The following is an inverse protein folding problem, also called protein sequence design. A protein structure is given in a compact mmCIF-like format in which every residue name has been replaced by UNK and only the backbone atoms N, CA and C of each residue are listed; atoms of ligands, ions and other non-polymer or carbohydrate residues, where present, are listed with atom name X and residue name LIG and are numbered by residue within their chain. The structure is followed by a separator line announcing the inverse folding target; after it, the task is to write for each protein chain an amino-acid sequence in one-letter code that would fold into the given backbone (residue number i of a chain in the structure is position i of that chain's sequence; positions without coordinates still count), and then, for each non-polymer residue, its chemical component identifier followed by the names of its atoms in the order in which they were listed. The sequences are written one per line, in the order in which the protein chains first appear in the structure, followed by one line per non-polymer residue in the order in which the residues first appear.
data_IF_128482717196
#
_entry.id   IF_128482717196
#
_cell.length_a   1.000
_cell.length_b   1.000
_cell.length_c   1.000
_cell.angle_alpha   90.00
_cell.angle_beta   90.00
_cell.angle_gamma   90.00
#
_symmetry.space_group_name_H-M   'P 1'
#
loop_
_entity.id
_entity.type
_entity.pdbx_description
1 polymer ?
#
# COMPACT_ATOMS: atom_id res chain seq x y z
N UNK A 1 -13.02 63.33 21.94
CA UNK A 1 -12.21 61.85 22.25
C UNK A 1 -12.57 61.06 23.58
N UNK A 2 -14.11 60.51 23.05
CA UNK A 2 -14.93 59.40 24.27
C UNK A 2 -14.75 58.47 23.77
N UNK A 3 -14.03 57.64 23.19
CA UNK A 3 -14.32 56.44 22.06
C UNK A 3 -13.05 55.42 22.04
N UNK A 4 -12.32 56.54 22.46
CA UNK A 4 -10.98 55.23 22.18
C UNK A 4 -10.44 54.93 23.43
N UNK A 5 -10.85 54.59 24.62
CA UNK A 5 -11.08 53.26 25.06
C UNK A 5 -11.60 51.89 24.46
N UNK A 6 -12.93 52.22 23.81
CA UNK A 6 -13.79 51.14 23.46
C UNK A 6 -13.33 50.40 22.28
N UNK A 7 -12.20 51.87 21.31
CA UNK A 7 -11.94 50.46 20.09
C UNK A 7 -10.72 50.32 20.55
N UNK A 8 -10.13 50.94 21.54
CA UNK A 8 -8.74 49.89 22.00
C UNK A 8 -9.13 48.90 22.37
N UNK A 9 -9.92 48.59 23.20
CA UNK A 9 -10.74 47.07 23.50
C UNK A 9 -10.80 46.50 22.30
N UNK A 10 -11.83 46.84 21.25
CA UNK A 10 -12.31 46.31 20.10
C UNK A 10 -11.28 46.02 19.13
N UNK A 11 -10.00 46.65 19.23
CA UNK A 11 -8.47 45.96 18.39
C UNK A 11 -7.82 44.57 19.26
N UNK A 12 -8.07 45.25 20.37
CA UNK A 12 -7.22 43.80 21.38
C UNK A 12 -7.98 42.98 21.16
N UNK A 13 -9.27 42.94 21.44
CA UNK A 13 -10.31 41.38 20.87
C UNK A 13 -9.89 40.77 19.50
N UNK A 14 -10.27 42.20 18.80
CA UNK A 14 -10.14 41.23 16.91
C UNK A 14 -8.18 41.30 17.00
N UNK A 15 -7.19 41.26 17.05
CA UNK A 15 -5.86 41.30 17.35
C UNK A 15 -5.99 39.86 18.39
N UNK A 16 -6.67 39.25 19.07
CA UNK A 16 -6.76 37.94 20.01
C UNK A 16 -7.30 37.22 19.32
N UNK A 17 -8.52 37.51 18.44
CA UNK A 17 -9.33 36.58 17.91
C UNK A 17 -8.37 36.39 16.79
N UNK A 18 -8.06 37.12 16.15
CA UNK A 18 -6.42 36.71 15.46
C UNK A 18 -5.56 35.69 15.03
N UNK A 19 -5.02 35.75 16.72
CA UNK A 19 -3.80 34.93 17.12
C UNK A 19 -4.43 33.84 17.78
N UNK A 20 -5.85 33.71 17.94
CA UNK A 20 -6.64 31.99 18.49
C UNK A 20 -6.62 31.54 16.65
N UNK A 21 -7.16 32.37 15.52
CA UNK A 21 -7.05 31.88 14.54
C UNK A 21 -5.49 31.19 14.01
N UNK A 22 -4.57 31.39 14.65
CA UNK A 22 -3.35 31.05 13.96
C UNK A 22 -2.88 30.64 14.52
N UNK A 23 -3.06 29.57 16.04
CA UNK A 23 -2.47 28.99 16.64
C UNK A 23 -3.50 27.43 16.49
N UNK A 24 -2.93 26.19 16.18
CA UNK A 24 -1.44 26.16 16.19
C UNK A 24 -1.08 26.64 14.97
N UNK A 25 0.12 27.31 14.47
CA UNK A 25 0.51 27.69 12.98
C UNK A 25 1.57 27.25 12.18
N UNK A 26 1.30 25.64 12.84
CA UNK A 26 2.01 24.15 12.45
C UNK A 26 0.89 23.35 11.07
N UNK A 27 -0.36 23.70 11.98
CA UNK A 27 -1.20 23.39 10.88
C UNK A 27 -2.36 23.85 9.92
N UNK A 28 -1.82 25.53 9.89
CA UNK A 28 -2.79 26.38 9.17
C UNK A 28 -2.24 26.77 8.21
N UNK A 29 -0.84 26.76 8.14
CA UNK A 29 0.44 27.12 6.74
C UNK A 29 0.93 26.34 5.81
N UNK A 30 0.36 25.57 4.83
CA UNK A 30 1.01 25.51 3.85
C UNK A 30 2.01 26.09 2.99
N UNK A 31 3.30 25.47 3.46
CA UNK A 31 4.22 26.21 2.73
C UNK A 31 4.23 25.77 1.34
N UNK A 32 4.59 26.64 0.62
CA UNK A 32 5.07 26.48 -1.02
C UNK A 32 6.11 25.43 -1.27
N UNK A 33 6.23 25.17 -2.52
CA UNK A 33 7.19 25.00 -3.30
C UNK A 33 8.32 25.18 -2.94
N UNK A 34 8.72 26.54 -2.87
CA UNK A 34 10.01 26.89 -2.83
C UNK A 34 10.49 26.76 -1.26
N UNK A 35 9.90 26.74 -0.76
CA UNK A 35 10.46 26.20 0.86
C UNK A 35 10.38 24.36 1.23
N UNK A 36 9.37 23.71 0.54
CA UNK A 36 9.65 22.53 1.23
C UNK A 36 10.52 21.32 -0.17
N UNK A 37 10.67 22.08 -0.98
CA UNK A 37 11.27 21.25 -2.30
C UNK A 37 9.36 20.44 -2.83
N UNK A 38 9.21 20.02 -4.17
CA UNK A 38 8.25 19.23 -4.74
C UNK A 38 8.56 18.25 -5.56
N UNK A 39 8.15 17.18 -6.17
CA UNK A 39 8.03 16.34 -6.83
C UNK A 39 7.80 16.67 -8.34
N UNK A 40 8.60 16.32 -9.08
CA UNK A 40 8.45 17.01 -10.72
C UNK A 40 7.67 15.56 -11.68
N UNK A 41 6.89 15.36 -12.25
CA UNK A 41 6.20 13.87 -13.03
C UNK A 41 6.28 14.91 -14.41
N UNK A 42 7.33 13.88 -15.70
CA UNK A 42 7.08 14.34 -16.78
C UNK A 42 5.83 13.31 -17.46
N UNK A 43 4.97 13.72 -18.71
CA UNK A 43 4.29 12.86 -19.05
C UNK A 43 4.44 13.52 -20.71
N UNK A 44 4.56 12.50 -21.20
CA UNK A 44 4.55 12.39 -22.71
C UNK A 44 2.89 12.37 -23.57
N UNK A 45 2.97 13.25 -24.15
CA UNK A 45 1.98 13.56 -25.19
C UNK A 45 1.80 13.52 -26.70
N UNK A 46 1.12 11.82 -26.56
CA UNK A 46 1.05 12.20 -28.24
C UNK A 46 -0.32 13.00 -29.49
N UNK A 47 0.53 13.52 -30.25
CA UNK A 47 0.54 14.71 -30.93
C UNK A 47 0.56 13.96 -32.09
N UNK A 48 -0.68 14.39 -33.10
CA UNK A 48 -0.54 13.98 -34.65
C UNK A 48 0.19 14.59 -34.87
N UNK A 49 0.66 13.99 -36.00
CA UNK A 49 1.46 14.60 -37.39
C UNK A 49 1.43 16.21 -38.37
N UNK A 50 -0.15 16.12 -37.97
CA UNK A 50 -0.70 17.63 -38.58
C UNK A 50 -1.14 18.37 -37.45
N UNK A 51 -1.02 18.28 -36.48
CA UNK A 51 -1.34 18.91 -35.52
C UNK A 51 -0.50 20.10 -35.10
N UNK A 52 -0.81 21.46 -34.37
CA UNK A 52 -0.29 22.16 -33.98
C UNK A 52 0.50 21.71 -32.65
N UNK A 53 1.93 21.26 -32.24
CA UNK A 53 2.22 21.08 -30.70
C UNK A 53 1.64 21.86 -29.76
N UNK A 54 1.96 23.20 -29.62
CA UNK A 54 1.56 24.35 -28.58
C UNK A 54 0.29 24.33 -28.16
N UNK A 55 -0.34 24.06 -29.29
CA UNK A 55 -2.06 24.26 -29.05
C UNK A 55 -2.57 23.23 -28.35
N UNK A 56 -2.16 22.11 -28.98
CA UNK A 56 -2.32 20.83 -28.03
C UNK A 56 -1.76 20.57 -26.50
N UNK A 57 -0.58 20.57 -26.57
CA UNK A 57 0.20 21.21 -25.40
C UNK A 57 -0.46 21.89 -24.16
N UNK A 58 -1.25 23.30 -24.82
CA UNK A 58 -1.76 23.79 -24.58
C UNK A 58 -3.26 23.70 -24.05
N UNK A 59 -4.18 23.00 -25.09
CA UNK A 59 -5.47 22.43 -24.32
C UNK A 59 -5.38 21.36 -23.52
N UNK A 60 -4.00 20.44 -23.47
CA UNK A 60 -4.10 18.96 -22.48
C UNK A 60 -3.82 19.80 -21.21
N UNK A 61 -2.84 20.73 -20.82
CA UNK A 61 -2.73 21.37 -19.52
C UNK A 61 -3.82 22.24 -19.12
N UNK A 62 -4.98 22.98 -19.99
CA UNK A 62 -6.00 22.96 -19.84
C UNK A 62 -6.92 22.18 -19.25
N UNK A 63 -7.02 21.13 -19.83
CA UNK A 63 -7.66 20.10 -19.33
C UNK A 63 -7.42 19.13 -17.91
N UNK A 64 -6.09 19.08 -17.78
CA UNK A 64 -5.25 18.94 -16.61
C UNK A 64 -5.84 19.58 -15.50
N UNK A 65 -5.37 21.08 -15.88
CA UNK A 65 -5.90 22.12 -14.35
C UNK A 65 -6.87 21.79 -14.03
N UNK A 66 -7.94 22.23 -15.13
CA UNK A 66 -9.08 22.04 -14.29
C UNK A 66 -10.00 20.52 -13.31
N UNK A 67 -9.59 19.23 -13.96
CA UNK A 67 -9.31 18.27 -13.41
C UNK A 67 -8.34 18.44 -11.73
N UNK A 68 -7.27 18.66 -11.84
CA UNK A 68 -5.97 18.66 -10.70
C UNK A 68 -6.52 19.74 -9.46
N UNK A 69 -6.85 21.23 -10.33
CA UNK A 69 -7.02 22.16 -9.50
C UNK A 69 -8.66 22.72 -9.69
N UNK A 70 -9.42 22.54 -9.72
CA UNK A 70 -10.58 23.77 -10.58
C UNK A 70 -10.74 24.83 -9.72
N UNK A 71 -10.59 24.47 -8.54
CA UNK A 71 -10.25 26.01 -7.73
C UNK A 71 -9.68 26.99 -7.08
N UNK A 72 -8.05 26.50 -8.15
CA UNK A 72 -7.18 26.87 -8.02
C UNK A 72 -5.97 27.03 -6.82
N UNK A 73 -6.31 25.98 -6.15
CA UNK A 73 -6.35 26.70 -4.29
C UNK A 73 -4.98 25.36 -3.95
N UNK A 74 -4.38 24.50 -4.80
CA UNK A 74 -3.27 23.64 -4.91
C UNK A 74 -2.31 24.54 -5.39
N UNK A 75 -0.91 24.32 -5.10
CA UNK A 75 0.55 24.98 -5.45
C UNK A 75 0.87 23.99 -6.32
N UNK A 76 0.23 23.62 -7.42
CA UNK A 76 0.21 22.95 -8.86
C UNK A 76 0.90 23.69 -9.95
N UNK A 77 1.72 23.43 -10.63
CA UNK A 77 2.38 23.84 -12.04
C UNK A 77 2.60 22.99 -12.99
N UNK A 78 2.02 23.66 -13.98
CA UNK A 78 1.83 22.85 -14.95
C UNK A 78 3.22 23.33 -16.53
N UNK A 79 3.84 22.83 -16.95
CA UNK A 79 5.01 23.30 -17.82
C UNK A 79 4.91 22.70 -18.78
N UNK A 80 4.92 22.78 -19.89
CA UNK A 80 5.08 22.40 -21.34
C UNK A 80 6.72 21.91 -21.54
N UNK A 81 7.19 20.83 -22.07
CA UNK A 81 8.76 20.88 -21.94
C UNK A 81 8.95 20.60 -23.61
N UNK A 82 9.63 20.66 -23.62
CA UNK A 82 9.75 20.68 -25.62
C UNK A 82 9.06 20.45 -26.31
N UNK A 83 9.13 19.50 -27.23
CA UNK A 83 8.12 18.97 -28.26
C UNK A 83 6.48 18.58 -27.81
N UNK A 84 6.63 17.50 -26.79
CA UNK A 84 5.75 16.30 -26.75
C UNK A 84 5.52 15.95 -24.89
N UNK A 85 5.82 16.79 -24.75
CA UNK A 85 5.95 16.45 -23.22
C UNK A 85 5.42 18.06 -22.18
N UNK A 86 4.63 17.37 -21.07
CA UNK A 86 4.50 18.00 -19.68
C UNK A 86 5.18 17.73 -18.77
N UNK A 87 5.25 19.09 -17.81
CA UNK A 87 6.11 18.39 -16.16
C UNK A 87 4.90 19.18 -15.73
N UNK A 88 4.57 18.35 -14.69
CA UNK A 88 3.98 18.60 -13.67
C UNK A 88 4.05 18.65 -12.34
N UNK A 89 4.55 19.80 -11.29
CA UNK A 89 5.39 19.85 -10.53
C UNK A 89 4.30 20.09 -8.87
N UNK A 90 4.51 19.28 -7.89
CA UNK A 90 3.75 20.00 -7.17
C UNK A 90 4.22 19.56 -5.53
N UNK A 91 4.39 20.35 -4.84
CA UNK A 91 4.94 20.80 -3.56
C UNK A 91 4.92 19.17 -2.64
N UNK A 92 6.00 18.99 -2.09
CA UNK A 92 5.88 17.98 -1.05
C UNK A 92 5.13 17.91 0.11
N UNK A 93 4.28 16.84 0.43
CA UNK A 93 3.04 17.01 1.86
C UNK A 93 4.05 17.51 3.01
N UNK A 94 3.03 17.66 3.97
CA UNK A 94 3.57 18.36 5.04
C UNK A 94 4.56 16.92 5.76
N UNK A 95 5.79 17.51 6.64
CA UNK A 95 6.57 16.21 7.40
C UNK A 95 5.21 15.22 8.31
N UNK A 96 4.47 15.35 8.43
CA UNK A 96 3.60 15.07 9.43
C UNK A 96 2.78 13.75 8.32
N UNK A 97 2.52 14.41 7.49
CA UNK A 97 1.58 13.31 6.19
C UNK A 97 2.67 12.18 5.69
N UNK A 98 3.66 13.10 5.09
CA UNK A 98 5.10 12.16 5.62
C UNK A 98 5.22 10.51 6.34
N UNK A 99 5.35 11.23 7.72
CA UNK A 99 5.62 10.20 8.45
C UNK A 99 4.06 9.41 9.00
N UNK A 100 3.13 9.86 8.33
CA UNK A 100 1.91 8.94 8.67
C UNK A 100 2.14 8.18 6.91
N UNK A 101 2.21 8.66 5.93
CA UNK A 101 2.38 7.35 4.96
C UNK A 101 3.12 6.84 5.06
N UNK A 102 4.37 7.03 5.53
CA UNK A 102 5.41 6.06 5.66
C UNK A 102 5.45 4.61 6.97
N UNK A 103 4.66 5.34 8.18
CA UNK A 103 4.27 4.53 9.32
C UNK A 103 3.10 3.44 8.57
N UNK A 104 2.05 4.22 7.64
CA UNK A 104 1.22 3.31 6.59
C UNK A 104 1.87 2.34 6.21
N UNK A 105 2.92 2.58 5.25
CA UNK A 105 3.66 1.86 4.56
C UNK A 105 4.32 0.85 5.28
N UNK A 106 5.63 0.93 6.16
CA UNK A 106 6.13 -0.07 7.06
C UNK A 106 4.90 -0.89 7.27
N UNK A 107 3.73 -0.76 8.12
CA UNK A 107 2.64 -1.43 8.59
C UNK A 107 2.47 -2.23 7.18
N UNK A 108 2.12 -1.61 6.24
CA UNK A 108 1.58 -3.05 5.18
C UNK A 108 2.82 -4.01 4.53
N UNK A 109 3.98 -3.41 4.40
CA UNK A 109 5.05 -4.17 3.99
C UNK A 109 5.12 -5.57 5.23
N UNK A 110 5.19 -4.94 6.15
CA UNK A 110 5.17 -6.36 7.44
C UNK A 110 4.25 -7.07 7.28
N UNK A 111 2.79 -6.85 7.14
CA UNK A 111 1.74 -7.30 7.41
C UNK A 111 1.70 -8.07 5.57
N UNK A 112 1.94 -7.74 4.54
CA UNK A 112 2.34 -8.48 3.11
C UNK A 112 3.59 -9.55 3.96
N UNK A 113 4.64 -9.49 4.09
CA UNK A 113 5.98 -10.25 4.37
C UNK A 113 5.27 -11.00 5.50
N UNK A 114 4.28 -10.82 6.72
CA UNK A 114 3.95 -11.97 7.64
C UNK A 114 3.36 -12.99 6.92
N UNK A 115 2.13 -12.22 6.16
CA UNK A 115 0.89 -13.03 5.60
C UNK A 115 1.06 -14.21 4.79
N UNK A 116 2.60 -13.79 3.89
CA UNK A 116 3.07 -15.09 3.15
C UNK A 116 3.71 -15.84 4.00
N UNK A 117 2.92 -17.46 3.89
CA UNK A 117 4.04 -18.17 4.29
C UNK A 117 4.54 -19.42 3.13
N UNK A 118 5.29 -19.65 2.96
CA UNK A 118 5.70 -20.45 1.81
C UNK A 118 6.22 -22.06 2.32
N UNK A 119 5.82 -23.31 2.23
CA UNK A 119 6.13 -24.49 2.86
C UNK A 119 7.75 -24.54 3.47
N UNK A 120 9.08 -24.09 1.97
CA UNK A 120 10.09 -23.89 2.47
C UNK A 120 10.42 -23.36 3.44
N UNK A 121 10.01 -22.34 3.49
CA UNK A 121 10.37 -20.91 4.53
C UNK A 121 9.78 -21.50 5.90
N UNK A 122 8.60 -21.89 6.00
CA UNK A 122 7.51 -22.64 7.51
C UNK A 122 9.05 -24.04 7.53
N UNK A 123 9.17 -24.56 6.59
CA UNK A 123 10.40 -25.72 6.82
C UNK A 123 11.56 -25.03 7.33
N UNK A 124 12.12 -24.33 7.05
CA UNK A 124 13.60 -23.58 7.20
C UNK A 124 13.57 -22.90 9.24
N UNK A 125 12.26 -22.17 9.28
CA UNK A 125 11.88 -21.48 10.37
C UNK A 125 11.71 -22.40 11.30
N UNK A 126 10.90 -23.83 11.11
CA UNK A 126 11.28 -24.74 11.77
C UNK A 126 11.94 -25.39 12.63
N UNK A 127 13.45 -25.73 11.25
CA UNK A 127 14.49 -26.12 12.07
C UNK A 127 15.23 -24.82 12.79
N UNK A 128 14.86 -23.47 12.70
CA UNK A 128 15.65 -22.49 13.52
C UNK A 128 15.15 -22.31 14.56
N UNK A 129 13.95 -22.92 14.63
CA UNK A 129 12.98 -22.65 16.08
C UNK A 129 12.25 -21.69 16.36
N UNK A 130 11.91 -20.51 15.07
CA UNK A 130 11.45 -19.64 15.03
C UNK A 130 10.09 -19.39 14.00
N UNK A 131 9.60 -20.36 13.94
CA UNK A 131 8.42 -20.63 12.81
C UNK A 131 7.29 -19.87 13.85
N UNK A 132 6.66 -20.32 14.44
CA UNK A 132 5.47 -19.95 15.65
C UNK A 132 5.90 -18.31 15.75
N UNK A 133 6.88 -17.70 15.77
CA UNK A 133 7.63 -16.09 15.86
C UNK A 133 7.15 -15.51 14.39
N UNK A 134 7.66 -16.22 13.66
CA UNK A 134 7.53 -15.27 12.17
C UNK A 134 6.48 -15.95 11.21
N UNK A 135 5.57 -16.92 11.54
CA UNK A 135 4.29 -17.23 10.83
C UNK A 135 2.84 -17.18 11.89
N UNK A 136 3.30 -17.69 13.19
CA UNK A 136 2.01 -17.74 14.43
C UNK A 136 1.02 -16.72 14.21
N UNK A 137 1.04 -15.39 13.96
CA UNK A 137 0.40 -14.62 13.93
C UNK A 137 -1.07 -14.50 15.27
N UNK A 138 -1.97 -14.18 15.01
CA UNK A 138 -2.62 -14.19 16.10
C UNK A 138 -3.66 -15.47 16.96
N UNK A 139 -3.54 -16.66 15.42
CA UNK A 139 -4.24 -18.00 15.94
C UNK A 139 -3.40 -18.84 16.89
N UNK A 140 -4.14 -18.74 17.46
CA UNK A 140 -3.52 -20.65 18.83
C UNK A 140 -3.25 -21.38 18.14
N UNK A 141 -4.33 -21.92 16.83
CA UNK A 141 -4.83 -22.72 16.12
C UNK A 141 -2.95 -23.35 15.63
N UNK A 142 -2.98 -22.16 14.89
CA UNK A 142 -1.77 -21.74 14.03
C UNK A 142 -0.55 -22.30 14.72
N UNK A 143 -0.75 -21.44 15.41
CA UNK A 143 0.58 -21.22 16.31
C UNK A 143 1.09 -22.90 17.03
N UNK A 144 -0.16 -23.60 17.52
CA UNK A 144 0.13 -25.07 17.68
C UNK A 144 0.68 -25.74 17.03
N UNK A 145 0.03 -25.67 15.78
CA UNK A 145 0.23 -26.46 14.65
C UNK A 145 2.42 -25.70 14.18
N UNK A 146 2.83 -24.61 14.50
CA UNK A 146 4.22 -24.48 14.16
C UNK A 146 4.87 -24.43 15.15
N UNK A 147 4.53 -24.81 16.78
CA UNK A 147 5.24 -25.71 17.40
C UNK A 147 5.22 -26.82 17.43
N UNK A 148 4.10 -27.64 16.81
CA UNK A 148 4.57 -28.95 16.37
C UNK A 148 5.70 -29.42 15.08
N UNK A 149 5.43 -28.49 14.41
CA UNK A 149 6.43 -28.45 13.52
C UNK A 149 8.19 -28.61 13.56
N UNK A 150 8.45 -27.25 14.74
CA UNK A 150 9.43 -26.89 15.58
C UNK A 150 9.96 -28.58 15.98
N UNK A 151 9.26 -29.12 16.68
CA UNK A 151 9.16 -30.49 17.23
C UNK A 151 9.53 -31.57 16.45
N UNK A 152 8.84 -31.48 15.53
CA UNK A 152 9.07 -32.85 14.21
C UNK A 152 10.95 -32.22 13.90
N UNK A 153 11.26 -31.04 13.96
CA UNK A 153 12.21 -30.72 13.12
C UNK A 153 13.51 -30.65 14.08
N UNK A 154 12.69 -30.40 15.58
CA UNK A 154 14.10 -30.87 16.60
C UNK A 154 13.93 -32.46 16.64
N UNK A 155 13.19 -33.35 15.80
CA UNK A 155 13.01 -34.70 16.31
C UNK A 155 14.25 -35.73 14.75
N UNK A 156 14.05 -34.80 13.88
CA UNK A 156 14.66 -34.87 12.91
C UNK A 156 16.33 -34.80 12.99
N UNK A 157 16.64 -33.60 13.65
CA UNK A 157 17.98 -33.64 14.05
C UNK A 157 18.52 -34.63 14.87
N UNK A 158 17.78 -34.95 15.97
CA UNK A 158 18.21 -35.77 17.11
C UNK A 158 18.41 -37.37 16.36
N UNK A 159 17.48 -37.49 15.65
CA UNK A 159 17.66 -38.83 14.38
C UNK A 159 18.83 -39.15 13.92
N UNK A 160 19.31 -37.84 13.29
CA UNK A 160 20.78 -37.43 12.60
C UNK A 160 21.65 -37.77 12.86
N UNK A 161 21.72 -37.26 14.29
CA UNK A 161 22.72 -37.76 15.45
C UNK A 161 22.52 -38.67 15.63
N UNK A 162 22.06 -39.36 16.06
CA UNK A 162 21.36 -40.79 16.40
C UNK A 162 21.94 -41.79 15.52
N UNK A 163 21.74 -41.39 14.32
CA UNK A 163 22.47 -42.00 12.94
C UNK A 163 23.80 -41.90 12.49
N UNK A 164 24.42 -40.90 12.91
CA UNK A 164 26.12 -40.89 13.40
C UNK A 164 26.76 -41.98 14.39
N UNK A 165 26.43 -41.66 15.22
CA UNK A 165 26.64 -42.52 16.46
C UNK A 165 26.29 -43.80 15.80
N UNK A 166 25.39 -44.48 15.56
CA UNK A 166 25.00 -46.02 15.40
C UNK A 166 25.90 -46.30 13.83
N UNK A 167 26.04 -45.07 12.78
CA UNK A 167 27.06 -45.85 12.08
C UNK A 167 28.73 -45.71 12.46
N UNK A 168 28.63 -45.22 13.58
CA UNK A 168 30.53 -45.20 13.99
C UNK A 168 30.41 -46.10 15.04
N UNK A 169 29.05 -47.04 15.67
CA UNK A 169 29.76 -47.93 16.12
C UNK A 169 29.14 -49.58 15.03
N UNK A 170 28.62 -49.15 14.04
CA UNK A 170 28.32 -50.71 13.14
C UNK A 170 27.12 -51.06 13.72
N UNK A 171 26.21 -50.67 14.48
CA UNK A 171 24.98 -50.71 14.63
C UNK A 171 23.81 -50.88 13.91
N UNK A 172 23.95 -52.14 12.59
CA UNK A 172 23.14 -52.09 11.67
C UNK A 172 20.91 -51.74 12.20
N UNK A 173 20.81 -51.55 13.67
CA UNK A 173 19.43 -52.22 14.16
C UNK A 173 19.21 -50.66 14.62
N UNK A 174 20.09 -49.77 14.82
CA UNK A 174 20.11 -48.32 15.84
C UNK A 174 20.36 -48.01 14.00
N UNK A 175 20.74 -47.92 13.48
CA UNK A 175 21.38 -47.26 11.66
C UNK A 175 19.58 -47.23 11.49
N UNK A 176 19.00 -48.17 11.14
CA UNK A 176 17.80 -48.55 10.77
C UNK A 176 16.19 -47.78 11.51
N UNK A 177 16.56 -47.80 12.39
CA UNK A 177 15.69 -46.93 13.61
C UNK A 177 15.89 -45.75 13.42
N UNK A 178 17.20 -45.03 13.32
CA UNK A 178 17.03 -43.51 13.10
C UNK A 178 16.97 -43.12 11.70
N UNK A 179 17.00 -44.34 10.43
CA UNK A 179 16.57 -43.63 9.27
C UNK A 179 14.92 -43.62 8.98
N UNK A 180 14.45 -44.50 9.99
CA UNK A 180 13.26 -44.49 9.98
C UNK A 180 12.33 -43.20 10.47
N UNK A 181 12.66 -42.76 11.53
CA UNK A 181 13.05 -41.77 12.52
C UNK A 181 13.20 -40.52 11.70
N UNK A 182 14.62 -40.58 10.86
CA UNK A 182 14.41 -39.14 10.32
C UNK A 182 13.38 -38.95 9.16
N UNK A 183 12.94 -40.08 8.34
CA UNK A 183 11.79 -40.16 7.35
C UNK A 183 10.65 -40.20 7.54
N UNK A 184 10.24 -40.24 8.40
CA UNK A 184 8.77 -40.11 9.76
C UNK A 184 8.93 -38.62 9.95
N UNK A 185 10.02 -37.69 10.84
CA UNK A 185 9.92 -37.06 11.05
C UNK A 185 9.71 -35.89 9.84
N UNK A 186 10.73 -36.09 8.74
CA UNK A 186 10.51 -34.85 7.69
C UNK A 186 9.40 -35.16 6.82
N UNK A 187 8.72 -36.33 7.05
CA UNK A 187 7.87 -36.56 6.33
C UNK A 187 6.82 -35.62 6.56
N UNK A 188 6.59 -35.66 8.25
CA UNK A 188 5.45 -34.98 8.79
C UNK A 188 5.50 -33.46 8.62
N UNK A 189 7.14 -33.11 8.86
CA UNK A 189 7.16 -31.45 8.44
C UNK A 189 6.62 -30.98 7.43
N UNK A 190 7.16 -31.71 5.90
CA UNK A 190 6.75 -31.44 4.97
C UNK A 190 5.31 -30.97 4.71
N UNK A 191 4.68 -32.26 4.86
CA UNK A 191 3.11 -31.98 4.94
C UNK A 191 2.49 -30.91 5.85
N UNK A 192 3.18 -31.06 6.91
CA UNK A 192 2.22 -29.84 7.81
C UNK A 192 2.92 -28.26 7.59
N UNK A 193 3.88 -28.19 6.65
CA UNK A 193 4.49 -27.00 5.93
C UNK A 193 3.57 -26.78 4.81
N UNK A 194 3.20 -27.53 4.10
CA UNK A 194 2.64 -27.68 2.86
C UNK A 194 0.86 -27.18 3.69
N UNK A 195 0.31 -27.66 4.62
CA UNK A 195 -1.41 -27.45 4.98
C UNK A 195 -1.16 -26.35 5.55
N UNK A 196 0.37 -25.46 6.13
CA UNK A 196 0.17 -24.05 6.65
C UNK A 196 0.43 -23.07 5.38
N UNK A 197 1.01 -23.54 4.83
CA UNK A 197 1.09 -22.81 3.48
C UNK A 197 -0.19 -21.92 2.96
N UNK A 198 0.26 -20.45 2.29
CA UNK A 198 -0.95 -19.82 1.75
C UNK A 198 -0.50 -18.73 1.09
N UNK A 199 -1.11 -18.41 0.04
CA UNK A 199 -0.46 -17.45 -1.01
C UNK A 199 -1.05 -16.06 -0.22
N UNK A 200 0.01 -15.29 0.14
CA UNK A 200 0.33 -14.14 0.86
C UNK A 200 -1.10 -13.55 0.98
N UNK A 201 -1.04 -12.47 1.49
CA UNK A 201 -1.88 -10.81 1.26
C UNK A 201 -1.26 -10.00 0.54
N UNK A 202 -2.03 -9.92 -0.65
CA UNK A 202 -1.51 -9.16 -2.06
C UNK A 202 -1.81 -7.75 -1.32
N UNK A 203 -0.36 -6.81 -1.57
CA UNK A 203 -0.45 -5.42 -1.40
C UNK A 203 -1.34 -4.84 -2.12
N UNK A 204 -1.78 -5.01 -3.34
CA UNK A 204 -2.62 -4.32 -4.32
C UNK A 204 -4.46 -4.46 -4.10
N UNK A 205 -4.20 -5.79 -3.18
CA UNK A 205 -5.69 -6.18 -2.81
C UNK A 205 -6.38 -5.33 -1.68
N UNK A 206 -5.19 -5.35 -0.60
CA UNK A 206 -5.69 -4.67 0.28
C UNK A 206 -5.56 -2.92 0.16
N UNK A 207 -4.89 -2.17 -0.57
CA UNK A 207 -4.66 -0.86 -1.20
C UNK A 207 -5.78 -0.51 -2.13
N UNK A 208 -6.20 -1.71 -2.83
CA UNK A 208 -7.87 -1.39 -3.11
C UNK A 208 -8.66 -1.22 -2.70
N UNK A 209 -8.97 -2.70 -1.78
CA UNK A 209 -10.19 -2.37 -0.76
C UNK A 209 -10.12 -1.03 0.30
N UNK A 210 -9.01 -0.81 0.58
CA UNK A 210 -8.40 0.79 1.43
C UNK A 210 -9.33 2.29 0.89
N UNK A 211 -8.97 2.23 -0.48
CA UNK A 211 -9.24 2.74 -1.66
C UNK A 211 -10.71 3.03 -1.96
N UNK A 212 -11.44 1.81 -1.75
CA UNK A 212 -12.69 1.75 -1.83
C UNK A 212 -13.90 3.23 -0.80
N UNK A 213 -14.65 3.52 -1.08
CA UNK A 213 -15.91 4.26 -0.39
C UNK A 213 -16.41 3.51 1.15
N UNK A 214 -15.99 4.58 2.21
CA UNK A 214 -16.31 4.35 3.19
C UNK A 214 -17.79 4.38 3.76
N UNK A 215 -19.03 5.14 2.68
CA UNK A 215 -19.81 5.96 2.96
C UNK A 215 -21.28 4.37 3.04
N UNK A 216 -21.58 4.35 3.97
CA UNK A 216 -22.56 3.14 4.23
C UNK A 216 -23.67 2.94 2.99
N UNK A 217 -24.25 1.85 2.21
CA UNK A 217 -24.77 1.90 1.42
C UNK A 217 -26.53 2.17 1.39
N UNK A 218 -27.68 1.93 0.87
CA UNK A 218 -28.74 1.25 1.45
C UNK A 218 -29.00 -0.43 0.88
N UNK A 219 -29.04 -1.27 1.86
CA UNK A 219 -29.15 -2.63 1.41
C UNK A 219 -30.38 -3.04 0.42
N UNK A 220 -29.93 -3.53 -0.65
CA UNK A 220 -31.02 -3.86 -1.32
C UNK A 220 -31.31 -4.95 -1.58
N UNK A 221 -33.03 -5.30 -1.30
CA UNK A 221 -32.93 -6.98 -1.24
C UNK A 221 -32.94 -7.51 -2.93
N UNK A 222 -32.33 -9.15 -2.63
CA UNK A 222 -31.98 -9.69 -3.78
C UNK A 222 -33.00 -10.12 -4.68
N UNK A 223 -34.02 -9.60 -4.68
CA UNK A 223 -35.44 -10.00 -5.64
C UNK A 223 -36.00 -9.21 -6.30
N UNK A 224 -36.05 -7.74 -5.95
CA UNK A 224 -36.53 -6.81 -6.26
C UNK A 224 -35.04 -5.86 -6.33
N UNK A 225 -34.19 -5.73 -6.49
CA UNK A 225 -32.88 -4.42 -6.49
C UNK A 225 -33.47 -2.59 -5.81
N UNK A 226 -34.95 -3.01 -5.23
CA UNK A 226 -35.03 -1.40 -4.38
C UNK A 226 -34.88 -1.93 -2.87
N UNK A 227 -33.86 -0.60 -2.68
CA UNK A 227 -33.24 -0.63 -0.89
C UNK A 227 -34.30 -0.87 -0.30
N UNK A 228 -34.09 -1.32 1.22
CA UNK A 228 -34.99 -2.75 2.16
C UNK A 228 -35.36 -1.24 2.70
N UNK A 229 -36.57 -1.08 3.72
CA UNK A 229 -37.16 0.02 4.57
C UNK A 229 -37.73 -0.46 6.01
N UNK A 230 -36.72 -0.27 6.60
CA UNK A 230 -37.52 -0.16 7.86
C UNK A 230 -39.28 -0.24 8.03
N UNK A 231 -39.52 -0.57 9.53
CA UNK A 231 -40.87 -0.23 10.16
C UNK A 231 -41.54 1.09 9.95
N UNK A 232 -40.52 2.02 9.59
CA UNK A 232 -40.79 3.31 10.58
C UNK A 232 -40.57 4.62 9.02
N UNK A 233 -40.48 3.36 7.53
CA UNK A 233 -40.49 4.35 5.71
C UNK A 233 -38.91 4.56 5.76
N UNK A 234 -37.78 4.43 6.69
CA UNK A 234 -36.15 5.03 6.51
C UNK A 234 -35.72 3.99 5.69
N UNK A 235 -34.42 3.88 4.70
CA UNK A 235 -33.65 3.24 4.09
C UNK A 235 -33.11 2.60 5.59
N UNK A 236 -32.93 1.32 5.46
CA UNK A 236 -31.56 0.50 5.74
C UNK A 236 -30.67 0.74 5.69
N UNK A 237 -29.31 1.22 5.83
CA UNK A 237 -28.02 1.12 6.08
C UNK A 237 -27.27 0.03 5.96
N UNK A 238 -27.02 -0.25 4.78
CA UNK A 238 -25.70 -1.80 5.16
C UNK A 238 -24.17 -1.41 5.30
N UNK A 239 -23.63 -2.07 5.38
CA UNK A 239 -21.94 -1.96 5.39
C UNK A 239 -21.72 -1.03 4.17
N UNK A 240 -20.35 -0.39 4.00
CA UNK A 240 -19.24 0.19 3.19
C UNK A 240 -18.42 -0.94 2.26
N UNK A 241 -18.75 0.15 0.97
CA UNK A 241 -18.10 -1.24 0.52
C UNK A 241 -16.40 -1.68 0.50
N UNK A 242 -15.73 -0.86 1.07
CA UNK A 242 -14.72 -0.65 1.82
C UNK A 242 -15.20 -1.72 2.94
N UNK A 243 -16.08 -1.31 3.39
CA UNK A 243 -16.22 -2.57 5.18
C UNK A 243 -16.38 -3.80 4.58
N UNK A 244 -17.13 -4.17 3.72
CA UNK A 244 -17.25 -5.40 3.08
C UNK A 244 -16.34 -6.13 2.84
N UNK A 245 -15.23 -5.41 1.97
CA UNK A 245 -14.18 -5.69 1.57
C UNK A 245 -13.12 -6.39 2.64
N UNK A 246 -12.94 -4.95 3.59
CA UNK A 246 -12.47 -5.34 4.63
C UNK A 246 -12.42 -6.77 5.50
N UNK A 247 -14.18 -6.77 5.61
CA UNK A 247 -14.56 -7.58 6.26
C UNK A 247 -14.14 -9.25 5.48
N UNK A 248 -14.23 -9.33 4.48
CA UNK A 248 -13.79 -10.56 3.54
C UNK A 248 -12.29 -10.87 3.65
N UNK A 249 -11.47 -9.71 3.71
CA UNK A 249 -9.53 -10.11 3.74
C UNK A 249 -9.62 -10.34 5.32
N UNK A 250 -10.77 -9.65 6.10
CA UNK A 250 -9.92 -10.42 7.62
C UNK A 250 -10.48 -12.04 8.01
N UNK A 251 -11.74 -12.08 7.28
CA UNK A 251 -12.03 -13.78 7.05
C UNK A 251 -10.70 -14.59 6.35
N UNK A 252 -10.46 -14.10 5.53
CA UNK A 252 -9.33 -15.06 4.98
C UNK A 252 -8.37 -14.71 5.18
N UNK A 253 -7.75 -13.85 6.07
CA UNK A 253 -6.86 -14.01 6.82
C UNK A 253 -6.54 -13.69 8.29
N UNK A 254 -7.77 -14.42 9.13
CA UNK A 254 -8.01 -14.90 10.58
C UNK A 254 -6.83 -14.31 11.46
N UNK A 255 -5.80 -15.24 11.10
CA UNK A 255 -4.19 -15.07 11.47
C UNK A 255 -3.99 -13.72 11.90
N UNK A 256 -4.11 -12.48 10.82
CA UNK A 256 -3.15 -11.78 10.53
C UNK A 256 -4.42 -10.39 11.13
N UNK A 257 -5.49 -11.02 11.23
CA UNK A 257 -6.73 -9.79 11.73
C UNK A 257 -6.04 -8.45 12.48
N UNK A 258 -5.32 -8.67 13.87
CA UNK A 258 -5.17 -7.83 14.44
C UNK A 258 -4.16 -6.77 13.68
N UNK A 259 -3.01 -6.96 13.02
CA UNK A 259 -2.06 -6.88 12.23
C UNK A 259 -2.81 -5.88 11.12
N UNK A 260 -3.98 -6.12 10.27
CA UNK A 260 -5.31 -5.86 9.36
C UNK A 260 -5.80 -4.64 9.66
N UNK A 261 -5.62 -4.33 10.91
CA UNK A 261 -6.50 -3.74 11.76
C UNK A 261 -6.05 -2.22 11.82
N UNK A 262 -4.09 -2.86 12.45
CA UNK A 262 -3.35 -1.67 12.57
C UNK A 262 -3.05 -0.77 11.45
N UNK A 263 -3.10 -1.49 10.37
CA UNK A 263 -3.15 -1.38 8.86
C UNK A 263 -4.04 -0.18 8.46
N UNK A 264 -5.09 -0.63 8.77
CA UNK A 264 -6.65 0.30 8.37
C UNK A 264 -6.39 1.43 9.08
N UNK A 265 -6.51 1.65 10.76
CA UNK A 265 -6.28 2.72 11.22
C UNK A 265 -4.78 3.76 10.85
N UNK A 266 -3.80 3.10 10.38
CA UNK A 266 -3.05 4.27 10.31
C UNK A 266 -3.12 4.82 8.86
N UNK A 267 -4.02 3.79 8.05
CA UNK A 267 -4.29 4.31 6.73
C UNK A 267 -5.77 5.10 6.71
N UNK A 268 -6.24 5.28 7.96
CA UNK A 268 -7.32 6.38 8.02
C UNK A 268 -6.91 7.52 8.87
N UNK A 269 -5.47 6.82 9.51
CA UNK A 269 -4.52 8.43 10.04
C UNK A 269 -4.08 9.00 8.92
N UNK A 270 -3.36 8.33 7.96
CA UNK A 270 -2.89 8.77 6.75
C UNK A 270 -4.27 10.01 5.87
N UNK A 271 -5.61 9.46 5.66
CA UNK A 271 -6.36 9.75 5.15
C UNK A 271 -6.92 11.10 4.97
N UNK A 272 -6.66 11.35 6.86
CA UNK A 272 -7.44 12.04 7.89
C UNK A 272 -6.51 13.08 7.26
N UNK A 273 -5.31 13.43 7.25
CA UNK A 273 -4.35 14.62 7.00
C UNK A 273 -4.39 14.92 5.43
N UNK A 274 -4.30 14.06 4.43
CA UNK A 274 -4.51 14.49 3.49
C UNK A 274 -4.74 15.08 2.63
N UNK A 275 -4.86 16.46 2.06
CA UNK A 275 -5.42 17.01 1.55
C UNK A 275 -5.37 16.29 -0.09
N UNK A 276 -6.83 16.53 -0.78
CA UNK A 276 -6.69 15.37 -1.87
C UNK A 276 -5.77 15.13 -2.96
N UNK A 277 -5.19 16.04 -3.18
CA UNK A 277 -3.79 15.82 -4.20
C UNK A 277 -2.08 16.10 -3.28
N UNK A 278 -1.87 15.33 -2.41
CA UNK A 278 -0.58 15.49 -1.64
C UNK A 278 0.26 14.07 -1.83
N UNK A 279 0.24 13.66 -2.96
CA UNK A 279 0.50 12.51 -3.46
C UNK A 279 1.29 12.60 -5.32
N UNK A 280 2.15 12.06 -5.46
CA UNK A 280 2.16 11.68 -6.97
C UNK A 280 1.13 11.00 -7.58
N UNK A 281 1.09 9.83 -6.36
CA UNK A 281 0.11 8.88 -6.85
C UNK A 281 -1.61 9.27 -6.81
N UNK A 282 -1.70 9.96 -6.59
CA UNK A 282 -3.07 10.55 -6.85
C UNK A 282 -2.91 11.64 -7.91
N UNK A 283 -2.25 12.26 -7.93
CA UNK A 283 -1.54 12.49 -9.46
C UNK A 283 -2.07 11.76 -10.79
N UNK A 284 -1.01 10.74 -10.65
CA UNK A 284 -1.31 9.55 -11.57
C UNK A 284 -2.60 9.01 -11.87
N UNK A 285 -3.43 9.29 -10.68
CA UNK A 285 -5.09 8.31 -10.26
C UNK A 285 -5.84 9.80 -10.96
N UNK A 286 -5.84 10.85 -10.84
CA UNK A 286 -6.56 11.83 -11.54
C UNK A 286 -6.58 12.31 -13.17
N UNK A 287 -5.20 11.65 -13.87
CA UNK A 287 -4.94 11.88 -14.96
C UNK A 287 -5.24 10.11 -15.98
N UNK A 288 -5.40 9.21 -14.96
CA UNK A 288 -5.52 7.63 -15.50
C UNK A 288 -7.52 8.11 -15.72
N UNK A 289 -7.25 8.13 -17.05
CA UNK A 289 -8.70 7.65 -17.43
C UNK A 289 -8.98 9.10 -18.50
N UNK A 290 -7.47 9.78 -18.80
CA UNK A 290 -7.10 11.44 -19.59
C UNK A 290 -6.72 11.05 -21.09
N UNK A 291 -6.61 9.84 -21.26
CA UNK A 291 -6.41 8.94 -22.80
C UNK A 291 -5.52 8.09 -22.52
N UNK A 292 -5.44 7.05 -23.64
CA UNK A 292 -4.25 5.92 -23.24
C UNK A 292 -2.98 6.31 -22.94
N UNK A 293 -2.17 6.23 -21.50
CA UNK A 293 -1.46 6.61 -20.70
C UNK A 293 -0.15 5.33 -21.19
N UNK A 294 0.44 5.23 -21.66
CA UNK A 294 1.63 4.33 -22.15
C UNK A 294 2.82 5.02 -21.17
N UNK A 295 3.36 4.37 -19.47
CA UNK A 295 4.14 4.54 -18.87
C UNK A 295 5.47 4.10 -19.27
N UNK A 296 6.25 5.06 -19.45
CA UNK A 296 7.70 4.30 -20.37
C UNK A 296 8.49 4.87 -18.74
N UNK A 297 9.29 3.79 -18.12
CA UNK A 297 10.21 3.91 -17.74
C UNK A 297 12.27 4.49 -18.37
N UNK A 298 12.03 5.56 -17.70
CA UNK A 298 13.54 5.79 -18.87
C UNK A 298 14.56 4.99 -18.09
N UNK A 299 14.83 4.22 -18.99
CA UNK A 299 16.43 3.46 -18.33
C UNK A 299 17.31 4.26 -18.53
N UNK A 300 18.28 4.84 -17.51
CA UNK A 300 19.44 5.29 -17.17
C UNK A 300 20.43 4.92 -18.32
N UNK A 301 21.07 5.29 -19.15
CA UNK A 301 22.16 4.91 -20.32
C UNK A 301 23.28 4.33 -19.18
N UNK A 302 23.84 4.25 -18.44
CA UNK A 302 24.78 3.38 -17.96
C UNK A 302 24.60 2.45 -17.31
N UNK A 303 23.47 1.69 -17.30
CA UNK A 303 23.83 0.33 -17.64
C UNK A 303 22.51 -0.84 -18.55
N UNK A 304 22.88 -0.74 -19.57
CA UNK A 304 21.87 -1.26 -20.73
C UNK A 304 22.69 -3.02 -20.66
N UNK A 305 22.22 -3.89 -19.60
CA UNK A 305 22.38 -5.42 -20.23
C UNK A 305 21.48 -5.69 -20.73
N UNK A 306 21.60 -5.93 -22.02
CA UNK A 306 19.81 -6.66 -22.98
C UNK A 306 19.55 -5.81 -23.99
N UNK A 307 20.02 -4.84 -24.50
CA UNK A 307 18.95 -4.23 -25.28
C UNK A 307 20.07 -3.56 -26.42
N UNK A 308 19.55 -4.37 -27.21
CA UNK A 308 20.80 -4.13 -28.82
C UNK A 308 20.21 -2.23 -29.11
N UNK A 309 20.66 -1.29 -28.87
CA UNK A 309 20.83 -0.16 -29.22
C UNK A 309 20.75 0.00 -31.02
N UNK A 310 21.00 -0.55 -31.91
CA UNK A 310 20.75 -0.92 -33.49
C UNK A 310 20.01 -1.62 -34.19
N UNK A 311 19.02 -2.56 -32.77
CA UNK A 311 18.13 -2.44 -33.06
C UNK A 311 16.51 -2.03 -32.99
N UNK A 312 16.73 -1.31 -32.04
CA UNK A 312 15.78 -0.11 -31.96
C UNK A 312 16.42 1.03 -32.72
N UNK A 313 17.00 1.43 -33.59
CA UNK A 313 16.99 2.27 -34.52
C UNK A 313 16.72 1.89 -35.98
N UNK A 314 16.56 0.66 -36.13
CA UNK A 314 15.84 -0.06 -37.25
C UNK A 314 14.46 0.02 -37.26
N UNK A 315 14.17 -0.15 -36.15
CA UNK A 315 12.55 -0.18 -35.83
C UNK A 315 11.76 1.47 -35.70
N UNK A 316 12.76 2.29 -35.52
CA UNK A 316 12.58 3.73 -35.94
C UNK A 316 12.37 4.21 -37.35
N UNK A 317 13.39 3.41 -38.00
CA UNK A 317 13.21 4.19 -39.81
C UNK A 317 12.34 3.23 -40.46
N UNK A 318 11.57 1.95 -40.13
CA UNK A 318 10.46 1.24 -40.66
C UNK A 318 9.00 2.17 -40.67
N UNK A 319 8.96 3.27 -40.08
CA UNK A 319 7.13 4.12 -39.51
C UNK A 319 7.96 5.60 -40.21
#
# INVERSE_FOLDING_TARGET
MKNIPFHLTAILLLVAGFLYLLIPPKESLRLGRDLRGGVSLTYGVEIPEDADNARVLADAIGVLKQRANPQGTLDISFVPQGYNRIEVVMPLPSPEVQELQASFRRSLEALVASSRADADEIVAAAHAGNAVARFGGADETRKGRLAQLEEQARRALAAREALQVATATGDEAAQRTALADIAAAEVALEQGAQELASPGLSERRLVRALALPDEPRPERDPATGRSKIDERGNTIMGPSERGEELAAVRREFAAHAPQIDEVVEKWKAYESRRGGLDSPEDLKRLFRGAGVLNFHIAVEATRAEGVNPDELRKQLAER
#
